data_IF_838672386059
#
_entry.id   IF_838672386059
#
_cell.length_a   1.000
_cell.length_b   1.000
_cell.length_c   1.000
_cell.angle_alpha   90.00
_cell.angle_beta   90.00
_cell.angle_gamma   90.00
#
_symmetry.space_group_name_H-M   'P 1'
#
loop_
_entity.id
_entity.type
_entity.pdbx_description
1 polymer ?
#
# COMPACT_ATOMS: atom_id res chain seq x y z
N UNK A 1 -11.14 7.80 -13.16
CA UNK A 1 -10.22 7.19 -13.11
C UNK A 1 -8.89 7.55 -12.79
N UNK A 2 -7.82 7.19 -11.89
CA UNK A 2 -6.74 7.96 -11.28
C UNK A 2 -5.96 7.98 -12.69
N UNK A 3 -5.50 8.85 -13.21
CA UNK A 3 -4.69 8.59 -14.48
C UNK A 3 -2.68 8.90 -13.88
N UNK A 4 -2.11 8.37 -14.96
CA UNK A 4 -0.63 7.81 -14.29
C UNK A 4 0.09 9.28 -13.41
N UNK A 5 -0.60 10.46 -13.85
CA UNK A 5 -0.18 11.36 -13.40
C UNK A 5 -0.66 11.63 -12.14
N UNK A 6 -1.13 11.39 -11.45
CA UNK A 6 -2.06 11.41 -10.72
C UNK A 6 -1.41 10.73 -9.01
N UNK A 7 -0.92 9.68 -10.07
CA UNK A 7 -0.28 8.78 -9.37
C UNK A 7 1.21 8.44 -8.85
N UNK A 8 1.68 9.64 -9.72
CA UNK A 8 3.35 10.08 -9.56
C UNK A 8 3.14 11.47 -8.58
N UNK A 9 2.04 12.13 -8.84
CA UNK A 9 2.01 13.45 -7.78
C UNK A 9 1.84 12.64 -6.00
N UNK A 10 0.75 11.51 -6.28
CA UNK A 10 0.48 10.66 -4.62
C UNK A 10 2.21 10.12 -4.30
N UNK A 11 2.47 9.32 -5.27
CA UNK A 11 3.99 8.85 -4.99
C UNK A 11 5.14 10.20 -4.33
N UNK A 12 5.20 11.23 -5.02
CA UNK A 12 6.11 12.07 -4.28
C UNK A 12 5.74 12.96 -3.15
N UNK A 13 4.31 13.27 -2.83
CA UNK A 13 3.90 13.72 -1.68
C UNK A 13 4.24 12.67 -0.80
N UNK A 14 3.89 11.68 -0.85
CA UNK A 14 4.05 10.27 -0.10
C UNK A 14 5.45 9.95 0.45
N UNK A 15 6.34 9.89 -0.74
CA UNK A 15 7.93 10.19 -0.54
C UNK A 15 8.60 10.99 0.22
N UNK A 16 7.75 12.25 0.69
CA UNK A 16 8.36 13.27 1.32
C UNK A 16 7.39 12.54 2.49
N UNK A 17 6.81 12.02 2.99
CA UNK A 17 6.08 11.80 4.08
C UNK A 17 4.78 11.97 4.42
N UNK A 18 4.22 12.76 3.81
CA UNK A 18 2.65 13.39 3.64
C UNK A 18 1.52 11.99 3.75
N UNK A 19 1.18 11.96 5.19
CA UNK A 19 -0.06 10.78 5.47
C UNK A 19 -1.21 10.32 4.86
N UNK A 20 -1.84 11.63 4.39
CA UNK A 20 -3.15 11.86 2.98
C UNK A 20 -2.45 10.82 2.30
N UNK A 21 -0.99 11.49 1.40
CA UNK A 21 -1.27 10.86 -0.21
C UNK A 21 -0.67 9.33 -0.11
N UNK A 22 0.12 8.93 1.43
CA UNK A 22 0.39 7.42 2.16
C UNK A 22 -1.29 6.82 1.67
N UNK A 23 -2.15 7.21 2.21
CA UNK A 23 -3.68 6.41 2.91
C UNK A 23 -4.44 6.56 1.22
N UNK A 24 -4.04 7.46 0.57
CA UNK A 24 -4.82 7.51 -0.78
C UNK A 24 -4.17 6.58 -1.65
N UNK A 25 -2.84 6.35 -1.48
CA UNK A 25 -1.98 5.19 -2.63
C UNK A 25 -2.37 3.71 -1.88
N UNK A 26 -2.37 3.76 -1.27
CA UNK A 26 -2.77 2.13 -0.07
C UNK A 26 -4.41 2.14 -0.31
N UNK A 27 -5.39 3.09 -0.32
CA UNK A 27 -7.14 2.86 -0.62
C UNK A 27 -6.70 2.52 -2.19
N UNK A 28 -6.13 3.35 -2.71
CA UNK A 28 -6.02 2.97 -4.34
C UNK A 28 -5.45 1.63 -5.00
N UNK A 29 -4.79 1.04 -4.17
CA UNK A 29 -3.85 -0.41 -4.71
C UNK A 29 -4.78 -1.60 -3.91
N UNK A 30 -5.38 -1.66 -2.93
CA UNK A 30 -5.52 -2.61 -2.32
C UNK A 30 -6.64 -3.38 -2.70
N UNK A 31 -7.40 -2.71 -3.49
CA UNK A 31 -8.56 -3.60 -3.84
C UNK A 31 -8.09 -4.32 -5.18
N UNK A 32 -6.76 -3.98 -6.11
CA UNK A 32 -6.20 -4.95 -6.78
C UNK A 32 -5.22 -5.79 -6.10
N UNK A 33 -4.18 -5.28 -5.11
CA UNK A 33 -3.74 -6.37 -4.36
C UNK A 33 -4.83 -7.40 -4.10
N UNK A 34 -6.01 -7.61 -3.04
CA UNK A 34 -6.87 -8.38 -2.37
C UNK A 34 -7.15 -9.13 -3.75
N UNK A 35 -7.95 -8.66 -5.07
CA UNK A 35 -8.01 -9.62 -6.89
C UNK A 35 -7.08 -10.34 -6.53
N UNK A 36 -6.06 -9.68 -6.71
CA UNK A 36 -4.50 -10.88 -7.21
C UNK A 36 -4.09 -11.84 -6.17
N UNK A 37 -4.17 -11.81 -4.63
CA UNK A 37 -4.13 -12.47 -3.37
C UNK A 37 -5.40 -13.35 -4.09
N UNK A 38 -6.75 -13.35 -4.18
CA UNK A 38 -8.06 -14.34 -4.48
C UNK A 38 -7.75 -15.37 -5.43
N UNK A 39 -7.14 -14.44 -6.84
CA UNK A 39 -7.07 -15.54 -8.18
C UNK A 39 -5.98 -16.41 -7.71
N UNK A 40 -4.51 -15.73 -6.72
CA UNK A 40 -3.80 -16.89 -6.85
C UNK A 40 -3.75 -17.60 -5.54
N UNK A 41 -4.64 -17.61 -4.26
CA UNK A 41 -4.68 -18.47 -3.17
C UNK A 41 -6.12 -19.50 -3.75
N UNK A 42 -6.97 -18.65 -4.08
CA UNK A 42 -8.55 -18.89 -3.80
C UNK A 42 -9.52 -19.18 -2.87
N UNK A 43 -8.77 -18.52 -1.99
CA UNK A 43 -9.44 -18.34 -0.57
C UNK A 43 -9.80 -17.15 0.06
N UNK A 44 -10.44 -16.18 0.52
CA UNK A 44 -10.13 -14.95 1.43
C UNK A 44 -9.51 -14.92 2.22
N UNK A 45 -9.16 -15.86 3.17
CA UNK A 45 -8.11 -15.56 4.09
C UNK A 45 -6.38 -15.26 3.89
N UNK A 46 -5.96 -16.36 2.96
CA UNK A 46 -4.62 -16.43 2.04
C UNK A 46 -4.66 -15.29 1.56
N UNK A 47 -5.98 -14.08 0.93
CA UNK A 47 -5.90 -13.19 0.01
C UNK A 47 -5.40 -11.97 0.98
N UNK A 48 -6.17 -12.12 2.23
CA UNK A 48 -5.90 -10.95 3.07
C UNK A 48 -4.84 -10.74 3.49
N UNK A 49 -4.07 -12.24 3.79
CA UNK A 49 -2.51 -11.91 4.38
C UNK A 49 -1.83 -11.69 2.89
N UNK A 50 -2.06 -11.86 2.20
CA UNK A 50 -0.77 -11.03 1.08
C UNK A 50 -0.97 -9.90 0.82
N UNK A 51 -2.66 -9.53 1.15
CA UNK A 51 -3.02 -7.65 1.52
C UNK A 51 -2.24 -7.34 1.96
N UNK A 52 -2.10 -7.96 3.15
CA UNK A 52 -1.41 -7.36 4.20
C UNK A 52 -0.02 -7.32 4.11
N UNK A 53 0.42 -7.84 4.48
CA UNK A 53 2.28 -8.20 3.83
C UNK A 53 2.65 -7.29 2.68
N UNK A 54 1.67 -6.94 1.51
CA UNK A 54 2.10 -6.77 0.47
C UNK A 54 1.90 -4.75 1.15
N UNK A 55 1.19 -4.66 1.63
CA UNK A 55 0.51 -3.16 1.77
C UNK A 55 1.93 -2.73 3.22
N UNK A 56 2.08 -3.47 3.89
CA UNK A 56 3.06 -3.31 4.87
C UNK A 56 4.46 -3.23 3.99
N UNK A 57 4.95 -3.78 3.27
CA UNK A 57 5.85 -3.90 2.91
C UNK A 57 6.00 -2.37 1.78
N UNK A 58 4.93 -2.28 1.05
CA UNK A 58 4.90 -0.67 0.19
C UNK A 58 4.90 0.41 1.21
N UNK A 59 4.31 0.07 2.23
CA UNK A 59 4.41 1.45 3.59
C UNK A 59 6.21 1.37 4.24
N UNK A 60 6.59 0.15 4.15
CA UNK A 60 8.05 0.27 4.45
C UNK A 60 9.03 0.79 3.65
N UNK A 61 8.66 0.71 2.51
CA UNK A 61 9.55 0.86 1.56
C UNK A 61 9.40 2.52 0.99
N UNK A 62 8.44 2.94 1.77
CA UNK A 62 8.18 4.72 1.26
C UNK A 62 9.02 5.46 1.58
N UNK A 63 9.98 5.81 1.69
CA UNK A 63 11.10 6.86 2.14
C UNK A 63 10.17 8.13 2.59
N UNK A 64 9.89 8.39 4.09
CA UNK A 64 9.65 8.98 4.67
C UNK A 64 8.89 8.15 6.25
N UNK A 65 8.77 7.40 6.21
CA UNK A 65 8.51 5.76 6.81
C UNK A 65 9.87 6.06 8.03
N UNK A 66 9.53 6.26 9.01
CA UNK A 66 10.90 6.30 9.79
C UNK A 66 9.81 5.32 10.65
N UNK A 67 10.83 3.73 10.56
CA UNK A 67 10.46 2.42 11.06
C UNK A 67 10.97 2.90 13.09
N UNK A 68 10.44 3.69 13.40
CA UNK A 68 10.32 4.12 14.66
C UNK A 68 9.37 3.17 15.44
N UNK A 69 9.01 2.33 14.87
CA UNK A 69 8.19 1.14 15.80
C UNK A 69 9.27 0.74 16.52
N UNK A 70 9.26 0.97 18.05
CA UNK A 70 9.95 0.43 19.34
C UNK A 70 8.80 -0.67 18.96
N UNK A 71 9.38 -1.63 18.93
CA UNK A 71 8.57 -3.39 19.55
C UNK A 71 8.83 -3.34 21.16
N UNK A 72 7.43 -3.08 21.41
CA UNK A 72 7.43 -3.02 23.04
C UNK A 72 6.07 -4.12 23.34
#
# INVERSE_FOLDING_TARGET
MPTPDDDLELITAARSGDRAAIDELLARYEPAIYRFGLRMCGDEESAREVLQETMLAAFRHLPGFRADARLS
#
